data_IF_482307463403
#
_entry.id   IF_482307463403
#
_cell.length_a   1.000
_cell.length_b   1.000
_cell.length_c   1.000
_cell.angle_alpha   90.00
_cell.angle_beta   90.00
_cell.angle_gamma   90.00
#
_symmetry.space_group_name_H-M   'P 1'
#
loop_
_entity.id
_entity.type
_entity.pdbx_description
1 polymer ?
#
# COMPACT_ATOMS: atom_id res chain seq x y z
N UNK A 1 -3.60 6.84 13.00
CA UNK A 1 -2.50 5.55 12.69
C UNK A 1 -2.50 5.63 10.82
N UNK A 2 -1.38 5.58 10.22
CA UNK A 2 -1.20 5.66 8.32
C UNK A 2 -0.27 4.44 8.32
N UNK A 3 -0.61 3.15 9.12
CA UNK A 3 0.38 2.09 9.26
C UNK A 3 -0.01 1.23 7.83
N UNK A 4 -1.35 1.25 7.22
CA UNK A 4 -1.14 0.79 6.03
C UNK A 4 -0.14 1.37 5.19
N UNK A 5 -0.28 2.25 4.62
CA UNK A 5 0.71 2.63 3.47
C UNK A 5 2.30 2.17 3.44
N UNK A 6 2.75 2.56 4.83
CA UNK A 6 3.99 1.74 5.79
C UNK A 6 4.25 0.32 5.24
N UNK A 7 3.15 -0.52 5.12
CA UNK A 7 3.55 -1.72 4.58
C UNK A 7 3.18 -1.81 3.40
N UNK A 8 2.53 -1.29 2.60
CA UNK A 8 2.42 -1.47 0.74
C UNK A 8 3.37 -1.34 -0.01
N UNK A 9 4.00 -0.24 0.24
CA UNK A 9 5.13 0.58 -0.28
C UNK A 9 6.23 -0.36 -1.03
N UNK A 10 6.91 -0.91 0.23
CA UNK A 10 7.88 -1.86 0.57
C UNK A 10 7.74 -2.88 -0.21
N UNK A 11 6.20 -3.67 0.33
CA UNK A 11 5.58 -4.99 0.09
C UNK A 11 5.75 -4.46 -2.31
N UNK A 12 5.08 -3.61 -2.17
CA UNK A 12 5.24 -3.41 -3.83
C UNK A 12 6.32 -3.31 -4.49
N UNK A 13 7.16 -3.08 -3.95
CA UNK A 13 8.86 -2.28 -4.25
C UNK A 13 9.53 -3.29 -4.56
N UNK A 14 9.39 -4.49 -3.16
CA UNK A 14 9.98 -5.52 -3.04
C UNK A 14 10.08 -6.40 -4.49
N UNK A 15 8.57 -6.55 -5.36
CA UNK A 15 8.28 -7.44 -5.96
C UNK A 15 8.72 -6.69 -7.20
N UNK A 16 8.41 -5.22 -7.68
CA UNK A 16 9.38 -4.66 -9.04
C UNK A 16 10.82 -4.63 -9.20
N UNK A 17 11.68 -4.32 -8.15
CA UNK A 17 13.00 -4.26 -8.03
C UNK A 17 13.46 -5.13 -7.40
N UNK A 18 13.01 -6.11 -6.69
CA UNK A 18 13.42 -7.40 -5.92
C UNK A 18 13.96 -7.69 -4.41
N UNK A 19 15.09 -7.82 -4.51
CA UNK A 19 15.69 -8.25 -2.82
C UNK A 19 17.14 -6.77 -2.51
N UNK A 20 17.17 -5.84 -3.36
CA UNK A 20 18.77 -5.45 -3.51
C UNK A 20 18.13 -4.11 -2.45
N UNK A 21 18.51 -3.98 -1.35
CA UNK A 21 17.88 -3.60 -0.21
C UNK A 21 18.44 -1.62 -0.61
N UNK A 22 19.30 -1.32 -1.59
CA UNK A 22 20.21 -0.17 -1.68
C UNK A 22 19.20 0.94 -2.60
N UNK A 23 18.20 -0.08 -3.48
CA UNK A 23 17.19 0.71 -4.60
C UNK A 23 15.72 0.88 -3.49
N UNK A 24 15.69 -0.16 -3.25
CA UNK A 24 14.63 -0.68 -2.31
C UNK A 24 14.08 0.09 -1.40
N UNK A 25 15.00 0.71 -0.60
CA UNK A 25 14.72 1.74 0.71
C UNK A 25 14.30 3.01 -0.11
N UNK A 26 14.75 3.73 -1.18
CA UNK A 26 14.16 5.01 -2.03
C UNK A 26 13.11 4.36 -2.56
N UNK A 27 13.31 3.63 -2.87
CA UNK A 27 12.18 3.34 -4.33
C UNK A 27 10.62 3.15 -3.72
N UNK A 28 10.78 2.58 -2.35
CA UNK A 28 9.38 2.12 -1.85
C UNK A 28 9.33 3.95 -0.88
N UNK A 29 10.24 4.36 0.07
CA UNK A 29 9.67 5.67 0.62
C UNK A 29 9.08 6.60 -0.18
N UNK A 30 9.59 6.54 -2.37
CA UNK A 30 9.16 7.71 -2.90
C UNK A 30 7.64 6.91 -3.27
N UNK A 31 7.29 5.38 -3.30
CA UNK A 31 6.34 5.22 -3.65
C UNK A 31 4.98 5.16 -2.26
N UNK A 32 5.51 5.01 -1.40
CA UNK A 32 4.76 5.03 0.21
C UNK A 32 4.15 6.46 -0.06
N UNK A 33 5.29 7.28 -0.47
CA UNK A 33 4.92 9.18 0.02
C UNK A 33 3.89 9.17 -1.36
N UNK A 34 4.05 8.95 -2.50
CA UNK A 34 2.87 8.92 -3.68
C UNK A 34 1.74 8.45 -2.91
N UNK A 35 1.62 7.27 -2.91
CA UNK A 35 0.46 6.51 -2.28
C UNK A 35 -0.57 7.34 -1.15
N UNK A 36 0.42 8.38 -0.01
CA UNK A 36 0.09 9.07 0.65
C UNK A 36 -0.67 9.77 0.62
N UNK A 37 0.05 10.89 -0.41
CA UNK A 37 -0.42 12.01 -0.97
C UNK A 37 -2.44 11.38 -1.76
N UNK A 38 -1.90 10.86 -2.39
CA UNK A 38 -3.05 10.39 -3.17
C UNK A 38 -4.26 10.04 -2.32
N UNK A 39 -3.57 9.55 -1.48
CA UNK A 39 -4.71 9.18 -0.49
C UNK A 39 -5.62 10.17 0.32
N UNK A 40 -4.78 11.18 1.15
CA UNK A 40 -4.71 12.52 1.40
C UNK A 40 -6.11 13.65 0.49
N UNK A 41 -5.19 13.44 -0.93
CA UNK A 41 -6.33 14.10 -1.65
C UNK A 41 -7.40 13.41 -1.82
N UNK A 42 -8.09 12.55 -2.64
CA UNK A 42 -9.07 11.61 -1.97
C UNK A 42 -10.04 11.79 -0.65
N UNK A 43 -9.48 11.76 0.44
CA UNK A 43 -9.66 11.91 1.42
C UNK A 43 -10.33 13.12 1.53
N UNK A 44 -9.80 14.09 1.65
CA UNK A 44 -10.57 15.68 1.48
C UNK A 44 -11.29 16.08 0.09
N UNK A 45 -11.36 15.53 -0.89
CA UNK A 45 -12.06 15.60 -1.97
C UNK A 45 -13.58 14.85 -1.96
N UNK A 46 -13.61 13.84 -1.33
CA UNK A 46 -15.22 13.67 -1.45
C UNK A 46 -15.92 13.61 -0.58
N UNK A 47 -15.08 13.66 1.23
CA UNK A 47 -16.30 14.02 2.27
C UNK A 47 -15.72 15.47 2.66
N UNK A 48 -15.48 16.73 1.95
CA UNK A 48 -16.15 17.78 2.17
C UNK A 48 -17.45 18.14 3.31
N UNK A 49 -17.66 18.16 3.95
CA UNK A 49 -17.02 19.14 5.16
C UNK A 49 -16.80 18.35 6.41
N UNK A 50 -16.26 16.87 6.49
CA UNK A 50 -16.28 16.27 7.72
C UNK A 50 -14.81 15.77 7.64
N UNK A 51 -14.07 16.33 8.61
CA UNK A 51 -12.87 15.98 8.60
C UNK A 51 -12.88 14.42 8.81
N UNK A 52 -12.46 13.34 7.97
CA UNK A 52 -12.48 12.18 8.19
C UNK A 52 -10.93 12.03 8.63
N UNK A 53 -10.76 11.37 9.69
CA UNK A 53 -9.15 10.66 9.92
C UNK A 53 -8.60 9.84 8.49
N UNK A 54 -8.07 10.41 7.82
CA UNK A 54 -6.79 9.89 6.73
C UNK A 54 -6.76 7.91 6.96
N UNK A 55 -6.18 8.02 7.96
CA UNK A 55 -6.27 6.72 8.10
C UNK A 55 -7.00 5.54 8.40
N UNK A 56 -8.40 6.09 8.61
CA UNK A 56 -9.64 5.12 8.61
C UNK A 56 -10.09 4.87 7.13
N UNK A 57 -9.50 6.08 6.13
CA UNK A 57 -9.50 5.66 4.18
C UNK A 57 -8.64 4.60 4.13
N UNK A 58 -7.60 5.42 4.01
CA UNK A 58 -6.31 4.33 4.14
C UNK A 58 -6.60 2.90 4.28
N UNK A 59 -6.76 3.01 5.77
CA UNK A 59 -7.45 1.41 6.31
C UNK A 59 -8.30 0.52 5.97
N UNK A 60 -9.00 1.27 5.46
CA UNK A 60 -10.77 0.59 4.50
C UNK A 60 -10.21 0.34 3.33
N UNK A 61 -9.06 0.57 2.38
CA UNK A 61 -8.51 0.46 0.93
C UNK A 61 -7.50 -0.34 1.04
N UNK A 62 -6.02 -0.08 2.36
CA UNK A 62 -5.01 -0.91 2.54
C UNK A 62 -5.47 -2.51 2.74
N UNK A 63 -6.31 -2.57 3.65
CA UNK A 63 -6.80 -3.53 4.33
C UNK A 63 -7.16 -4.75 2.90
N UNK A 64 -7.82 -4.55 2.41
CA UNK A 64 -8.41 -5.25 0.86
C UNK A 64 -7.22 -5.43 0.32
N UNK A 65 -6.28 -4.19 -0.39
CA UNK A 65 -5.68 -4.45 -1.07
C UNK A 65 -4.68 -5.28 -0.30
N UNK A 66 -4.11 -5.33 1.02
CA UNK A 66 -2.73 -6.24 1.71
C UNK A 66 -3.29 -7.63 1.54
N UNK A 67 -4.96 -7.73 1.94
CA UNK A 67 -5.37 -9.09 1.60
C UNK A 67 -5.32 -9.88 0.52
N UNK A 68 -5.67 -9.11 -0.80
CA UNK A 68 -5.60 -9.05 -2.28
C UNK A 68 -3.80 -9.81 -2.36
N UNK A 69 -3.21 -9.32 -2.13
CA UNK A 69 -1.67 -9.38 -2.08
C UNK A 69 -1.39 -10.37 -1.78
N UNK A 70 -1.55 -10.57 -0.44
CA UNK A 70 -1.80 -12.30 0.50
C UNK A 70 -2.30 -13.44 -0.68
N UNK A 71 -3.53 -13.40 -0.78
CA UNK A 71 -3.96 -14.20 -1.31
C UNK A 71 -3.47 -14.73 -2.44
N UNK A 72 -2.77 -13.40 -3.79
CA UNK A 72 -1.96 -13.54 -5.20
C UNK A 72 -0.91 -14.22 -4.79
N UNK A 73 -0.36 -14.40 -3.60
CA UNK A 73 1.08 -15.38 -3.23
C UNK A 73 0.58 -16.75 -2.74
N UNK A 74 -0.35 -17.18 -2.16
CA UNK A 74 -0.39 -18.51 -2.38
C UNK A 74 -0.88 -19.22 -3.67
N UNK A 75 -1.42 -18.51 -4.74
CA UNK A 75 -1.70 -19.46 -5.77
C UNK A 75 -0.51 -19.44 -7.05
N UNK A 76 0.58 -18.95 -6.25
CA UNK A 76 2.54 -19.46 -7.45
C UNK A 76 2.69 -21.20 -6.72
N UNK A 77 2.09 -21.17 -5.67
CA UNK A 77 2.38 -22.80 -4.94
C UNK A 77 1.45 -23.54 -4.92
N UNK A 78 -0.18 -23.45 -5.90
CA UNK A 78 -0.79 -24.26 -5.97
C UNK A 78 -0.86 -24.37 -7.36
N UNK A 79 0.29 -25.10 -8.27
CA UNK A 79 0.16 -25.94 -9.40
C UNK A 79 1.08 -26.65 -9.55
N UNK A 80 1.77 -27.21 -8.74
CA UNK A 80 1.98 -28.57 -8.42
C UNK A 80 1.81 -29.70 -7.78
N UNK A 81 0.59 -30.04 -7.88
CA UNK A 81 0.08 -31.56 -7.74
C UNK A 81 -0.84 -32.39 -8.65
#
# INVERSE_FOLDING_TARGET
>A
MIGFIGLIGPQIMKRILGADHRFLIPASALAGSILLLLADTFARVLISPIILPVGAITSLLGAPMFFYMLLRREKGKMKLE
#
